data_IF_640696016416
#
_entry.id   IF_640696016416
#
_cell.length_a   1.000
_cell.length_b   1.000
_cell.length_c   1.000
_cell.angle_alpha   90.00
_cell.angle_beta   90.00
_cell.angle_gamma   90.00
#
_symmetry.space_group_name_H-M   'P 1'
#
loop_
_entity.id
_entity.type
_entity.pdbx_description
1 polymer ?
#
# COMPACT_ATOMS: atom_id res chain seq x y z
N UNK A 1 13.38 43.02 19.90
CA UNK A 1 13.17 42.66 18.65
C UNK A 1 13.86 41.09 18.34
N UNK A 2 14.90 41.04 18.65
CA UNK A 2 15.77 39.94 18.66
C UNK A 2 14.85 38.07 19.22
N UNK A 3 14.73 38.41 20.15
CA UNK A 3 14.24 36.78 21.32
C UNK A 3 12.55 36.55 20.03
N UNK A 4 11.95 37.43 19.86
CA UNK A 4 10.47 36.85 18.89
C UNK A 4 10.76 36.33 17.87
N UNK A 5 12.25 37.12 17.18
CA UNK A 5 12.65 35.95 16.05
C UNK A 5 12.60 35.03 15.76
N UNK A 6 13.65 34.64 16.89
CA UNK A 6 14.26 33.43 17.48
C UNK A 6 13.26 32.57 17.82
N UNK A 7 12.10 32.78 18.73
CA UNK A 7 11.23 31.95 18.68
C UNK A 7 10.31 31.26 17.73
N UNK A 8 10.15 32.54 16.84
CA UNK A 8 8.93 32.30 15.50
C UNK A 8 9.82 31.21 14.83
N UNK A 9 11.25 31.45 14.87
CA UNK A 9 12.24 30.60 13.41
C UNK A 9 12.10 29.01 14.33
N UNK A 10 12.21 28.81 15.53
CA UNK A 10 12.44 28.01 16.31
C UNK A 10 10.81 27.13 16.09
N UNK A 11 9.47 27.44 16.33
CA UNK A 11 8.79 26.88 16.14
C UNK A 11 8.12 26.63 14.86
N UNK A 12 8.47 27.64 13.49
CA UNK A 12 8.23 27.10 12.15
C UNK A 12 8.77 26.07 11.95
N UNK A 13 10.45 25.87 12.64
CA UNK A 13 10.98 24.90 12.37
C UNK A 13 10.86 23.25 12.77
N UNK A 14 9.97 23.65 14.26
CA UNK A 14 9.64 22.53 14.36
C UNK A 14 8.26 21.59 13.92
N UNK A 15 7.36 22.92 13.51
CA UNK A 15 6.07 22.77 12.43
C UNK A 15 6.42 21.86 11.32
N UNK A 16 7.87 22.34 10.73
CA UNK A 16 8.04 21.99 9.97
C UNK A 16 8.49 20.29 10.06
N UNK A 17 9.23 19.85 10.88
CA UNK A 17 9.80 18.61 11.24
C UNK A 17 8.56 18.09 11.76
N UNK A 18 7.40 18.52 12.10
CA UNK A 18 6.29 17.71 12.17
C UNK A 18 5.52 17.05 11.35
N UNK A 19 5.35 17.97 10.40
CA UNK A 19 4.83 17.61 9.05
C UNK A 19 5.98 16.48 8.14
N UNK A 20 7.18 16.36 8.50
CA UNK A 20 8.32 15.40 7.88
C UNK A 20 7.89 14.51 8.18
N UNK A 21 7.11 13.67 9.19
CA UNK A 21 7.27 12.02 9.88
C UNK A 21 5.86 11.82 9.85
N UNK A 22 4.89 11.78 8.69
CA UNK A 22 3.66 10.81 8.58
C UNK A 22 4.26 10.02 7.26
N UNK A 23 5.78 8.97 7.79
CA UNK A 23 6.18 8.29 6.74
C UNK A 23 5.61 7.53 6.42
N UNK A 24 4.44 7.38 5.50
CA UNK A 24 3.87 5.82 5.05
C UNK A 24 4.13 4.68 4.19
N UNK A 25 3.91 3.68 5.01
CA UNK A 25 4.40 2.48 4.38
C UNK A 25 4.09 2.00 3.37
N UNK A 26 4.83 1.18 2.64
CA UNK A 26 4.85 0.92 1.07
C UNK A 26 4.72 -0.61 1.20
N UNK A 27 3.75 -1.25 0.52
CA UNK A 27 3.52 -2.49 -0.03
C UNK A 27 3.90 -2.46 -1.58
N UNK A 28 4.64 -3.29 -1.47
CA UNK A 28 5.51 -3.83 -2.74
C UNK A 28 5.20 -5.33 -3.41
N UNK A 29 4.82 -5.11 -4.82
CA UNK A 29 3.82 -6.02 -5.26
C UNK A 29 4.88 -6.89 -6.29
N UNK A 30 5.36 -8.17 -6.43
CA UNK A 30 5.97 -8.26 -7.06
C UNK A 30 5.06 -9.47 -8.10
N UNK A 31 4.77 -8.69 -9.26
CA UNK A 31 4.26 -9.57 -10.26
C UNK A 31 4.55 -10.17 -11.00
N UNK A 32 4.11 -11.75 -10.79
CA UNK A 32 4.71 -12.84 -11.38
C UNK A 32 3.59 -13.90 -11.76
N UNK A 33 2.54 -13.63 -12.09
CA UNK A 33 1.62 -14.19 -13.15
C UNK A 33 1.36 -14.34 -14.26
N UNK A 34 1.10 -15.49 -15.25
CA UNK A 34 1.25 -15.45 -16.38
C UNK A 34 1.21 -14.35 -17.65
N UNK A 35 2.29 -14.33 -18.18
CA UNK A 35 2.39 -12.85 -19.14
C UNK A 35 1.08 -12.57 -19.61
N UNK A 36 0.51 -11.06 -20.21
CA UNK A 36 -0.30 -10.72 -20.73
C UNK A 36 -1.64 -11.00 -20.00
N UNK A 37 -1.40 -10.94 -18.38
CA UNK A 37 -2.05 -10.66 -17.70
C UNK A 37 -2.29 -9.71 -16.72
N UNK A 38 -3.41 -8.49 -16.51
CA UNK A 38 -3.18 -7.40 -15.72
C UNK A 38 -3.51 -7.64 -14.33
N UNK A 39 -2.62 -7.64 -13.15
CA UNK A 39 -3.35 -7.80 -11.82
C UNK A 39 -3.17 -6.45 -11.11
N UNK A 40 -4.19 -5.93 -10.19
CA UNK A 40 -4.46 -4.50 -9.27
C UNK A 40 -4.44 -5.45 -7.60
N UNK A 41 -4.05 -4.61 -6.81
CA UNK A 41 -4.16 -4.84 -5.45
C UNK A 41 -4.70 -2.95 -4.40
N UNK A 42 -5.82 -3.07 -3.77
CA UNK A 42 -6.46 -2.09 -3.31
C UNK A 42 -6.55 -2.34 -1.21
N UNK A 43 -5.95 -1.03 -0.88
CA UNK A 43 -5.85 -1.51 0.61
C UNK A 43 -7.28 -0.56 1.16
N UNK A 44 -7.87 -1.56 2.04
CA UNK A 44 -9.52 -0.58 2.78
C UNK A 44 -8.82 -1.07 4.37
N UNK A 45 -9.76 -0.41 5.09
CA UNK A 45 -9.65 -0.12 6.60
C UNK A 45 -10.23 -1.67 7.13
N UNK A 46 -10.88 -1.58 6.39
CA UNK A 46 -11.68 -3.33 6.72
C UNK A 46 -12.21 -4.12 5.52
N UNK A 47 -12.68 -5.57 5.62
CA UNK A 47 -12.67 -6.44 4.54
C UNK A 47 -13.70 -6.38 4.32
N UNK A 48 -13.75 -6.50 3.06
CA UNK A 48 -14.89 -5.91 1.63
C UNK A 48 -15.15 -4.15 1.56
N UNK A 49 -14.64 -3.57 2.33
CA UNK A 49 -15.19 -2.23 2.64
C UNK A 49 -14.16 -0.93 0.97
N UNK A 50 -14.69 0.02 1.41
CA UNK A 50 -13.95 0.98 -0.12
C UNK A 50 -12.77 1.01 0.36
N UNK A 51 -11.95 1.40 -0.83
CA UNK A 51 -10.52 1.01 -0.97
C UNK A 51 -10.16 2.74 -1.16
N UNK A 52 -9.28 2.80 0.09
CA UNK A 52 -8.35 4.16 0.06
C UNK A 52 -7.18 4.33 -1.00
N UNK A 53 -6.97 3.24 -1.23
CA UNK A 53 -5.81 3.13 -1.99
C UNK A 53 -5.61 2.03 -2.99
N UNK A 54 -5.43 2.12 -4.31
CA UNK A 54 -5.15 1.06 -5.45
C UNK A 54 -4.32 1.03 -6.51
N UNK A 55 -3.27 0.24 -6.58
CA UNK A 55 -2.32 0.18 -7.79
C UNK A 55 -2.30 -1.49 -8.81
N UNK A 56 -1.87 -1.28 -9.71
CA UNK A 56 -1.64 -2.38 -10.90
C UNK A 56 -1.23 -1.92 -11.95
N UNK A 57 -0.45 -3.39 -12.53
CA UNK A 57 0.34 -3.35 -13.58
C UNK A 57 0.01 -4.90 -14.69
N UNK A 58 0.68 -4.62 -15.06
CA UNK A 58 0.67 -6.05 -16.05
C UNK A 58 2.10 -6.81 -15.56
N UNK A 59 1.45 -8.56 -16.05
CA UNK A 59 2.78 -9.67 -15.73
C UNK A 59 3.66 -9.25 -15.51
N UNK A 60 4.93 -9.37 -14.76
CA UNK A 60 6.11 -8.82 -14.69
C UNK A 60 6.86 -7.59 -14.53
N UNK A 61 5.46 -6.40 -14.94
CA UNK A 61 5.75 -5.46 -13.70
C UNK A 61 5.94 -5.23 -12.55
N UNK A 62 6.44 -4.55 -11.66
CA UNK A 62 6.19 -4.50 -10.23
C UNK A 62 5.55 -3.22 -9.80
N UNK A 63 4.32 -3.10 -8.79
CA UNK A 63 3.69 -1.93 -8.27
C UNK A 63 4.14 -1.96 -6.91
N UNK A 64 3.02 -0.52 -6.52
CA UNK A 64 3.06 -0.22 -5.02
C UNK A 64 1.75 0.12 -4.66
N UNK A 65 1.44 -0.30 -3.57
CA UNK A 65 0.14 0.94 -2.61
C UNK A 65 1.12 1.23 -1.45
N UNK A 66 0.25 2.74 -1.47
CA UNK A 66 0.68 3.41 -0.05
C UNK A 66 -0.12 3.36 1.17
N UNK A 67 0.16 3.08 2.25
CA UNK A 67 -0.50 3.21 3.12
C UNK A 67 -0.17 4.31 4.03
N UNK A 68 -1.48 5.17 4.34
CA UNK A 68 -0.97 6.26 5.43
C UNK A 68 -0.80 5.85 6.88
N UNK A 69 0.00 6.41 7.68
CA UNK A 69 0.52 6.03 9.08
C UNK A 69 -0.60 6.01 9.94
N UNK A 70 -1.52 7.22 9.78
CA UNK A 70 -2.85 7.60 10.14
C UNK A 70 -3.73 5.67 10.36
N UNK A 71 -3.54 4.48 9.39
CA UNK A 71 -4.29 3.59 9.86
C UNK A 71 -3.28 2.65 10.23
N UNK A 72 -4.33 2.14 11.39
CA UNK A 72 -3.75 1.34 12.34
C UNK A 72 -3.34 -0.21 11.79
N UNK A 73 -4.03 -0.76 10.74
CA UNK A 73 -4.33 -2.16 10.09
C UNK A 73 -5.01 -1.61 9.04
N UNK A 74 -4.45 -2.88 7.99
CA UNK A 74 -5.27 -2.74 6.85
C UNK A 74 -5.99 -3.96 6.25
N UNK A 75 -6.58 -3.96 5.26
CA UNK A 75 -7.23 -5.51 4.75
C UNK A 75 -6.36 -5.28 2.93
N UNK A 76 -5.69 -5.80 2.50
CA UNK A 76 -5.57 -5.87 1.06
C UNK A 76 -6.19 -6.96 0.35
N UNK A 77 -7.02 -6.35 -0.82
CA UNK A 77 -7.74 -6.74 -2.13
C UNK A 77 -6.41 -7.45 -3.11
N UNK A 78 -6.30 -8.58 -3.56
CA UNK A 78 -5.66 -9.24 -4.64
C UNK A 78 -6.74 -9.66 -5.46
N UNK A 79 -6.26 -9.17 -6.72
CA UNK A 79 -6.90 -8.92 -8.28
C UNK A 79 -6.31 -9.35 -9.10
N UNK A 80 -6.73 -10.23 -10.25
CA UNK A 80 -6.49 -10.96 -11.31
C UNK A 80 -7.37 -10.75 -12.67
N UNK A 81 -6.70 -9.84 -13.71
CA UNK A 81 -8.10 -9.30 -14.40
C UNK A 81 -8.26 -10.38 -15.02
N UNK A 82 -9.99 -10.52 -15.69
CA UNK A 82 -10.49 -12.15 -16.27
C UNK A 82 -10.18 -13.21 -15.49
N UNK A 83 -9.53 -13.25 -13.91
CA UNK A 83 -9.57 -14.10 -13.60
C UNK A 83 -10.48 -15.58 -13.29
N UNK A 84 -10.81 -16.68 -13.52
CA UNK A 84 -11.95 -17.71 -13.00
C UNK A 84 -11.81 -17.85 -11.25
N UNK A 85 -10.75 -17.30 -10.56
CA UNK A 85 -10.88 -17.32 -8.90
C UNK A 85 -11.08 -16.50 -8.29
N UNK A 86 -12.18 -16.44 -7.14
CA UNK A 86 -12.39 -15.00 -6.33
C UNK A 86 -11.30 -14.16 -5.97
N UNK A 87 -11.83 -13.01 -5.69
CA UNK A 87 -10.68 -11.65 -5.19
C UNK A 87 -10.11 -12.03 -4.20
N UNK A 88 -8.59 -12.59 -3.64
CA UNK A 88 -8.11 -12.97 -2.36
C UNK A 88 -8.22 -11.73 -1.60
N UNK A 89 -8.44 -11.42 0.12
CA UNK A 89 -8.46 -11.05 0.47
C UNK A 89 -7.17 -11.13 1.74
N UNK A 90 -6.58 -10.42 1.93
CA UNK A 90 -5.45 -10.38 3.33
C UNK A 90 -5.44 -9.50 4.22
N UNK A 91 -5.46 -10.01 5.74
CA UNK A 91 -5.73 -9.02 6.18
C UNK A 91 -6.21 -9.45 7.87
N UNK A 92 -6.38 -8.66 9.12
CA UNK A 92 -6.01 -7.24 8.79
C UNK A 92 -4.50 -7.45 9.63
N UNK A 93 -3.70 -6.67 8.91
CA UNK A 93 -2.36 -6.33 8.43
C UNK A 93 -1.81 -5.24 9.28
N UNK A 94 -0.93 -5.56 10.43
CA UNK A 94 -0.17 -4.19 11.00
C UNK A 94 0.18 -3.27 10.09
N UNK A 95 0.05 -2.19 10.32
CA UNK A 95 1.05 -1.15 9.54
C UNK A 95 2.13 -0.61 10.68
N UNK A 96 2.79 -1.73 10.58
CA UNK A 96 3.88 -1.67 11.32
C UNK A 96 5.50 -1.82 10.71
N UNK A 97 5.38 -1.06 9.20
CA UNK A 97 6.73 -0.85 8.26
C UNK A 97 6.35 -1.86 7.03
N UNK A 98 7.41 -1.59 5.86
CA UNK A 98 7.22 -2.07 4.51
C UNK A 98 6.79 -3.34 4.70
N UNK A 99 5.78 -4.21 3.15
CA UNK A 99 5.81 -5.14 2.96
C UNK A 99 5.97 -5.57 1.94
N UNK A 100 6.45 -6.50 1.56
CA UNK A 100 5.94 -7.11 0.12
C UNK A 100 5.10 -8.47 0.10
N UNK A 101 4.81 -8.65 -1.35
CA UNK A 101 3.81 -9.63 -1.54
C UNK A 101 3.95 -10.25 -2.81
N UNK A 102 3.92 -11.34 -3.49
CA UNK A 102 4.07 -11.69 -4.44
C UNK A 102 2.85 -13.00 -5.05
N UNK A 103 2.35 -11.84 -6.52
CA UNK A 103 1.73 -13.07 -7.16
C UNK A 103 2.22 -13.49 -8.00
N UNK A 104 1.90 -14.76 -7.81
CA UNK A 104 1.94 -15.93 -8.54
C UNK A 104 1.11 -16.95 -9.65
N UNK A 105 1.73 -17.50 -10.47
CA UNK A 105 0.27 -18.55 -10.91
C UNK A 105 -0.53 -17.94 -12.36
N UNK A 106 -1.32 -18.53 -12.33
CA UNK A 106 -2.54 -18.10 -14.12
C UNK A 106 -3.42 -17.77 -13.25
N UNK A 107 -4.39 -17.07 -14.36
CA UNK A 107 -6.10 -16.73 -14.42
C UNK A 107 -6.41 -17.14 -13.45
N UNK A 108 -6.29 -18.80 -14.09
CA UNK A 108 -7.61 -19.72 -13.30
C UNK A 108 -7.06 -20.41 -12.31
N UNK A 109 -5.28 -20.21 -11.85
CA UNK A 109 -5.33 -20.36 -10.08
C UNK A 109 -4.45 -19.70 -9.85
N UNK A 110 -3.79 -18.75 -9.01
CA UNK A 110 -3.16 -17.57 -8.60
C UNK A 110 -2.65 -17.68 -6.96
N UNK A 111 -1.50 -17.60 -6.25
CA UNK A 111 -1.28 -17.43 -5.08
C UNK A 111 -0.74 -15.85 -4.98
N UNK A 112 -1.07 -15.49 -3.65
CA UNK A 112 -0.05 -14.14 -2.94
C UNK A 112 0.52 -14.54 -1.43
N UNK A 113 1.68 -15.32 -1.57
CA UNK A 113 2.62 -15.21 -0.33
C UNK A 113 2.86 -13.95 -0.02
N UNK A 114 3.29 -13.12 1.22
CA UNK A 114 3.95 -11.97 1.60
C UNK A 114 5.28 -12.68 1.28
#
# INVERSE_FOLDING_TARGET
MKFSTIIAIVFSLLSMALMLIEADHTVWIQNKVTSGTWTNVSASVTNGGDSFNADGDWAHNGYSVSIPDSVNSYWLQFRVAASTEDNKWRGPIPNDGDKCWHFHGTIDNWKTPP
#
